data_IF_561962002113
#
_entry.id   IF_561962002113
#
_cell.length_a   1.000
_cell.length_b   1.000
_cell.length_c   1.000
_cell.angle_alpha   90.00
_cell.angle_beta   90.00
_cell.angle_gamma   90.00
#
_symmetry.space_group_name_H-M   'P 1'
#
loop_
_entity.id
_entity.type
_entity.pdbx_description
1 polymer ?
#
# COMPACT_ATOMS: atom_id res chain seq x y z
N UNK A 1 -2.85 9.41 -13.39
CA UNK A 1 -1.71 9.56 -12.74
C UNK A 1 -1.16 8.13 -13.38
N UNK A 2 0.34 8.40 -13.52
CA UNK A 2 1.10 7.81 -13.97
C UNK A 2 1.36 6.12 -13.16
N UNK A 3 0.42 5.14 -13.45
CA UNK A 3 0.96 4.41 -12.06
C UNK A 3 1.97 3.24 -11.86
N UNK A 4 3.09 3.71 -12.84
CA UNK A 4 4.72 2.57 -12.80
C UNK A 4 5.40 3.65 -11.64
N UNK A 5 4.63 5.50 -11.71
CA UNK A 5 5.61 5.81 -10.36
C UNK A 5 5.25 5.69 -9.30
N UNK A 6 3.77 5.24 -8.81
CA UNK A 6 3.30 5.39 -7.73
C UNK A 6 3.61 3.27 -6.96
N UNK A 7 3.79 2.61 -7.59
CA UNK A 7 3.88 1.50 -7.70
C UNK A 7 5.61 1.47 -7.02
N UNK A 8 6.32 2.29 -7.60
CA UNK A 8 7.78 2.32 -7.06
C UNK A 8 8.24 3.06 -6.11
N UNK A 9 6.66 3.83 -5.84
CA UNK A 9 7.21 4.95 -4.50
C UNK A 9 6.30 3.96 -3.09
N UNK A 10 5.23 3.43 -4.10
CA UNK A 10 4.49 2.76 -2.86
C UNK A 10 4.25 1.45 -3.05
N UNK A 11 5.54 0.17 -2.74
CA UNK A 11 5.31 -0.97 -2.76
C UNK A 11 4.76 -1.79 -1.81
N UNK A 12 4.06 -1.21 -0.65
CA UNK A 12 3.50 -2.00 0.53
C UNK A 12 2.35 -1.31 0.55
N UNK A 13 1.00 -2.13 0.57
CA UNK A 13 -0.35 -1.93 0.85
C UNK A 13 -0.55 -2.71 2.08
N UNK A 14 -1.19 -1.52 3.35
CA UNK A 14 -2.09 -2.34 4.30
C UNK A 14 -3.72 -3.04 4.06
N UNK A 15 -3.90 -4.25 4.26
CA UNK A 15 -4.95 -5.13 3.86
C UNK A 15 -5.82 -4.70 4.85
N UNK A 16 -5.55 -3.97 5.66
CA UNK A 16 -6.60 -3.45 6.79
C UNK A 16 -7.44 -2.55 6.81
N UNK A 17 -7.18 -1.83 5.62
CA UNK A 17 -7.38 -0.22 5.98
C UNK A 17 -7.28 0.37 4.63
N UNK A 18 -6.60 -0.21 3.46
CA UNK A 18 -5.75 0.01 2.12
C UNK A 18 -4.71 1.23 1.65
N UNK A 19 -4.15 1.80 2.98
CA UNK A 19 -2.98 2.31 3.11
C UNK A 19 -1.86 1.97 2.65
N UNK A 20 -1.26 2.48 1.83
CA UNK A 20 0.14 2.52 0.94
C UNK A 20 1.44 3.46 2.18
N UNK A 21 2.22 2.23 1.87
CA UNK A 21 3.31 2.43 2.59
C UNK A 21 4.55 2.18 1.89
N UNK A 22 5.71 3.29 1.79
CA UNK A 22 6.57 3.04 1.37
C UNK A 22 7.50 2.04 1.29
N UNK A 23 7.85 1.45 2.96
CA UNK A 23 8.67 0.01 3.37
C UNK A 23 7.97 -0.33 4.05
N UNK A 24 8.34 -1.80 4.33
CA UNK A 24 8.04 -2.80 5.02
C UNK A 24 8.03 -2.42 6.20
N UNK A 25 6.74 -1.75 7.22
CA UNK A 25 6.38 -1.17 8.43
C UNK A 25 5.34 -2.52 9.25
N UNK A 26 6.19 -2.65 10.78
CA UNK A 26 5.71 -3.68 11.39
C UNK A 26 4.51 -3.09 11.80
N UNK A 27 3.83 -1.89 11.46
CA UNK A 27 2.63 -1.22 12.36
C UNK A 27 2.09 -0.38 10.85
N UNK A 28 0.90 -0.40 10.80
CA UNK A 28 0.35 0.35 9.83
C UNK A 28 0.03 1.83 10.30
N UNK A 29 0.53 2.83 9.81
CA UNK A 29 0.39 3.98 9.58
C UNK A 29 -0.82 4.76 10.42
N UNK A 30 -1.42 4.46 9.60
CA UNK A 30 -3.11 4.92 9.79
C UNK A 30 -3.97 4.27 10.54
N UNK A 31 -3.72 2.74 10.57
CA UNK A 31 -4.51 2.15 11.10
C UNK A 31 -4.05 1.32 12.86
N UNK A 32 -3.01 1.53 12.88
CA UNK A 32 -2.10 0.64 13.99
C UNK A 32 -2.06 -0.25 13.41
N UNK A 33 -2.36 -1.15 12.63
CA UNK A 33 -2.43 -2.50 12.51
C UNK A 33 -1.33 -3.16 12.21
N UNK A 34 -0.60 -3.92 13.35
CA UNK A 34 0.57 -4.86 12.99
C UNK A 34 0.53 -5.96 11.89
N UNK A 35 1.72 -6.08 11.39
CA UNK A 35 2.02 -7.43 10.03
C UNK A 35 0.60 -7.10 8.97
N UNK A 36 0.47 -5.94 9.19
CA UNK A 36 -0.84 -5.72 8.07
C UNK A 36 -0.58 -5.19 6.61
N UNK A 37 1.02 -5.16 6.69
CA UNK A 37 1.65 -4.60 5.57
C UNK A 37 1.56 -5.63 4.61
N UNK A 38 1.25 -5.89 3.19
CA UNK A 38 1.38 -6.95 2.20
C UNK A 38 2.02 -6.25 1.16
N UNK A 39 2.72 -6.90 0.48
CA UNK A 39 3.27 -6.11 -1.21
C UNK A 39 2.03 -5.94 -1.89
N UNK A 40 2.02 -4.56 -2.25
CA UNK A 40 0.93 -3.59 -3.59
C UNK A 40 0.98 -4.12 -4.23
N UNK A 41 -0.11 -5.01 -4.61
CA UNK A 41 -0.15 -5.51 -5.97
C UNK A 41 -1.13 -4.06 -7.60
N UNK A 42 -0.66 -5.10 -8.98
CA UNK A 42 -1.01 -4.43 -10.20
C UNK A 42 -2.98 -3.92 -9.50
N UNK A 43 -3.68 -4.84 -8.72
CA UNK A 43 -5.38 -4.84 -8.59
C UNK A 43 -5.30 -3.46 -7.62
N UNK A 44 -4.30 -3.36 -6.66
CA UNK A 44 -4.67 -2.24 -5.47
C UNK A 44 -4.62 -0.79 -6.00
N UNK A 45 -3.45 -0.63 -6.73
CA UNK A 45 -3.28 0.74 -7.84
C UNK A 45 -3.95 0.96 -8.51
N UNK A 46 -4.86 -0.27 -8.97
CA UNK A 46 -6.26 0.23 -9.89
C UNK A 46 -7.09 0.68 -9.47
N UNK A 47 -7.10 0.14 -8.18
CA UNK A 47 -8.76 0.30 -7.49
C UNK A 47 -8.05 1.61 -6.57
N UNK A 48 -7.24 2.35 -6.40
CA UNK A 48 -6.71 3.51 -5.78
C UNK A 48 -7.22 4.87 -6.71
N UNK A 49 -7.40 4.33 -8.32
CA UNK A 49 -7.00 5.38 -9.16
C UNK A 49 -8.84 5.30 -9.87
N UNK A 50 -9.85 4.81 -8.87
CA UNK A 50 -11.02 4.96 -9.47
C UNK A 50 -12.04 5.74 -8.41
#
# INVERSE_FOLDING_TARGET
MDTKLFKRTYPYICNKCGEFAHTKQEYCDKCGAADSLRKAEKVDYKNYNK
#
